data_IF_421987270659
#
_entry.id   IF_421987270659
#
_cell.length_a   1.000
_cell.length_b   1.000
_cell.length_c   1.000
_cell.angle_alpha   90.00
_cell.angle_beta   90.00
_cell.angle_gamma   90.00
#
_symmetry.space_group_name_H-M   'P 1'
#
loop_
_entity.id
_entity.type
_entity.pdbx_description
1 polymer ?
#
# COMPACT_ATOMS: atom_id res chain seq x y z
N UNK A 1 37.22 -33.06 -59.26
CA UNK A 1 36.34 -33.64 -57.73
C UNK A 1 36.10 -32.17 -57.81
N UNK A 2 34.83 -32.23 -58.19
CA UNK A 2 33.91 -31.35 -58.15
C UNK A 2 33.56 -30.95 -56.03
N UNK A 3 33.72 -29.75 -55.48
CA UNK A 3 32.86 -29.65 -53.93
C UNK A 3 31.51 -29.26 -54.21
N UNK A 4 30.56 -29.86 -54.11
CA UNK A 4 28.99 -29.26 -54.14
C UNK A 4 28.53 -28.20 -53.87
N UNK A 5 27.90 -27.27 -54.42
CA UNK A 5 27.56 -25.95 -54.23
C UNK A 5 26.86 -26.03 -53.21
N UNK A 6 26.26 -25.07 -51.68
CA UNK A 6 25.40 -24.92 -50.61
C UNK A 6 24.18 -24.69 -50.91
N UNK A 7 23.08 -25.33 -51.04
CA UNK A 7 21.78 -25.08 -51.47
C UNK A 7 20.91 -24.14 -50.21
N UNK A 8 20.67 -22.87 -50.71
CA UNK A 8 20.23 -22.09 -49.91
C UNK A 8 18.89 -22.25 -50.01
N UNK A 9 18.02 -23.16 -49.11
CA UNK A 9 17.09 -22.97 -48.74
C UNK A 9 16.52 -21.80 -47.84
N UNK A 10 15.55 -21.17 -49.28
CA UNK A 10 14.99 -20.03 -48.67
C UNK A 10 13.68 -20.52 -47.44
N UNK A 11 14.25 -20.49 -46.11
CA UNK A 11 13.25 -20.55 -45.27
C UNK A 11 12.65 -19.27 -44.57
N UNK A 12 11.18 -19.37 -45.19
CA UNK A 12 10.40 -18.43 -45.10
C UNK A 12 10.01 -18.56 -43.48
N UNK A 13 10.80 -17.85 -42.71
CA UNK A 13 9.95 -17.31 -41.19
C UNK A 13 8.77 -16.57 -41.55
N UNK A 14 7.72 -17.41 -40.19
CA UNK A 14 6.61 -16.45 -40.37
C UNK A 14 6.76 -15.15 -39.50
N UNK A 15 6.23 -13.70 -40.52
CA UNK A 15 6.71 -12.69 -39.92
C UNK A 15 5.19 -12.72 -38.52
N UNK A 16 5.54 -12.75 -37.39
CA UNK A 16 5.21 -12.38 -35.93
C UNK A 16 4.67 -10.63 -36.58
N UNK A 17 3.14 -10.71 -36.53
CA UNK A 17 3.16 -9.06 -36.04
C UNK A 17 3.48 -8.89 -34.66
N UNK A 18 4.49 -8.00 -34.92
CA UNK A 18 4.57 -7.37 -33.57
C UNK A 18 3.44 -6.63 -33.35
N UNK A 19 2.82 -7.05 -32.49
CA UNK A 19 1.39 -6.16 -31.77
C UNK A 19 2.02 -5.82 -30.23
N UNK A 20 2.48 -4.23 -30.48
CA UNK A 20 2.76 -3.14 -29.48
C UNK A 20 1.57 -3.43 -28.55
N UNK A 21 1.60 -3.87 -27.09
CA UNK A 21 0.67 -3.79 -26.44
C UNK A 21 1.05 -3.02 -25.41
N UNK A 22 0.24 -1.63 -24.84
CA UNK A 22 0.76 -1.01 -23.85
C UNK A 22 -0.05 -1.23 -22.45
N UNK A 23 0.24 -2.04 -21.96
CA UNK A 23 0.32 -2.72 -20.67
C UNK A 23 0.02 -1.63 -20.01
N UNK A 24 -1.11 -0.85 -19.00
CA UNK A 24 -0.99 -0.05 -18.26
C UNK A 24 -0.26 -0.36 -17.37
N UNK A 25 0.76 0.64 -16.24
CA UNK A 25 1.61 0.84 -15.61
C UNK A 25 1.49 0.06 -14.04
N UNK A 26 -0.41 0.12 -14.13
CA UNK A 26 -1.01 -0.43 -12.36
C UNK A 26 -1.01 -2.17 -13.10
N UNK A 27 -0.55 -2.93 -13.88
CA UNK A 27 -0.97 -3.98 -13.92
C UNK A 27 0.28 -4.53 -13.79
N UNK A 28 1.55 -4.07 -12.99
CA UNK A 28 2.41 -4.51 -12.67
C UNK A 28 1.60 -5.37 -11.32
N UNK A 29 1.55 -6.67 -12.13
CA UNK A 29 1.35 -7.64 -10.99
C UNK A 29 1.85 -7.37 -9.19
N UNK A 30 1.11 -7.10 -8.72
CA UNK A 30 1.72 -7.33 -6.74
C UNK A 30 1.09 -9.04 -6.78
N UNK A 31 1.97 -9.82 -7.24
CA UNK A 31 2.20 -11.19 -6.66
C UNK A 31 1.78 -11.26 -5.08
N UNK A 32 1.24 -11.63 -4.66
CA UNK A 32 0.38 -11.66 -3.68
C UNK A 32 1.50 -12.86 -2.88
N UNK A 33 2.74 -12.18 -1.71
CA UNK A 33 3.51 -12.82 -1.03
C UNK A 33 2.79 -12.88 0.21
N UNK A 34 2.63 -14.20 0.03
CA UNK A 34 2.47 -15.38 1.72
C UNK A 34 3.72 -15.65 2.32
N UNK A 35 3.28 -14.82 3.54
CA UNK A 35 4.14 -15.39 4.29
C UNK A 35 3.60 -15.51 5.96
N UNK A 36 4.28 -17.08 5.86
CA UNK A 36 3.71 -17.58 7.36
C UNK A 36 4.94 -17.08 8.83
N UNK A 37 4.04 -16.93 9.50
CA UNK A 37 4.56 -17.42 10.73
C UNK A 37 4.53 -18.03 11.87
N UNK A 38 5.97 -18.72 12.25
CA UNK A 38 5.83 -19.78 12.86
C UNK A 38 6.40 -19.57 14.09
N UNK A 39 5.95 -20.33 14.90
CA UNK A 39 6.41 -20.21 16.69
C UNK A 39 6.63 -18.90 17.09
N UNK A 40 5.22 -18.06 16.92
CA UNK A 40 4.63 -16.75 17.63
C UNK A 40 4.54 -17.28 19.11
N UNK A 41 5.23 -16.28 20.06
CA UNK A 41 4.84 -16.23 21.18
C UNK A 41 3.60 -15.66 21.50
N UNK A 42 3.12 -16.73 22.70
CA UNK A 42 1.59 -16.68 22.55
C UNK A 42 1.22 -15.33 22.72
N UNK A 43 2.00 -14.69 24.01
CA UNK A 43 1.42 -13.25 23.99
C UNK A 43 1.53 -12.08 22.95
N UNK A 44 2.40 -12.43 22.04
CA UNK A 44 2.36 -11.82 20.66
C UNK A 44 1.08 -12.21 20.60
N UNK A 45 0.42 -13.42 19.58
CA UNK A 45 -0.64 -14.31 19.20
C UNK A 45 -1.74 -12.96 20.13
N UNK A 46 -1.80 -13.31 21.19
CA UNK A 46 -3.23 -12.65 22.03
C UNK A 46 -2.90 -11.20 21.88
N UNK A 47 -1.94 -10.17 21.74
CA UNK A 47 -2.13 -9.30 21.46
C UNK A 47 -2.51 -8.53 20.29
N UNK A 48 -1.94 -9.82 19.38
CA UNK A 48 -2.76 -9.45 18.01
C UNK A 48 -4.09 -9.42 17.40
N UNK A 49 -4.49 -10.75 18.44
CA UNK A 49 -5.86 -11.46 18.06
C UNK A 49 -6.90 -10.07 18.85
N UNK A 50 -6.40 -9.53 19.87
CA UNK A 50 -6.86 -8.31 21.21
C UNK A 50 -6.96 -7.15 19.91
N UNK A 51 -6.04 -6.48 19.39
CA UNK A 51 -5.57 -5.81 18.24
C UNK A 51 -7.16 -5.72 17.22
N UNK A 52 -6.88 -7.30 16.64
CA UNK A 52 -7.78 -7.75 15.61
C UNK A 52 -9.22 -7.34 15.72
N UNK A 53 -9.44 -8.13 16.82
CA UNK A 53 -11.48 -7.73 17.27
C UNK A 53 -11.31 -6.01 17.60
N UNK A 54 -10.53 -5.18 18.41
CA UNK A 54 -10.84 -4.15 18.39
C UNK A 54 -10.91 -3.15 17.15
N UNK A 55 -10.19 -3.62 16.24
CA UNK A 55 -10.22 -2.82 14.72
C UNK A 55 -10.77 -2.95 14.05
N UNK A 56 -11.95 -4.47 14.56
CA UNK A 56 -12.99 -5.36 13.46
C UNK A 56 -12.24 -5.76 12.50
N UNK A 57 -11.44 -6.51 12.44
CA UNK A 57 -10.33 -7.04 11.00
C UNK A 57 -10.27 -8.24 11.22
N UNK A 58 -9.48 -8.69 10.17
CA UNK A 58 -9.17 -10.26 10.10
C UNK A 58 -7.78 -10.05 11.03
N UNK A 59 -7.67 -11.52 11.47
CA UNK A 59 -6.37 -11.83 11.93
C UNK A 59 -4.69 -10.94 10.97
N UNK A 60 -5.06 -11.35 9.84
CA UNK A 60 -4.37 -11.23 8.80
C UNK A 60 -4.22 -10.18 7.95
N UNK A 61 -5.21 -9.21 8.24
CA UNK A 61 -5.37 -8.09 7.96
C UNK A 61 -4.68 -7.42 8.96
N UNK A 62 -4.66 -7.47 10.22
CA UNK A 62 -4.08 -6.32 11.50
C UNK A 62 -2.43 -6.99 11.94
N UNK A 63 -2.24 -8.12 11.06
CA UNK A 63 -0.45 -8.67 11.02
C UNK A 63 -0.04 -7.38 9.85
N UNK A 64 -0.56 -7.93 8.77
CA UNK A 64 -0.34 -6.66 7.39
C UNK A 64 -0.21 -5.36 8.05
N UNK A 65 -1.19 -4.48 8.54
CA UNK A 65 -1.21 -3.07 9.18
C UNK A 65 0.20 -2.84 10.34
N UNK A 66 0.05 -3.82 11.29
CA UNK A 66 1.31 -4.12 12.19
C UNK A 66 2.25 -3.83 11.48
N UNK A 67 2.67 -4.89 10.38
CA UNK A 67 4.03 -4.60 9.84
C UNK A 67 4.24 -3.51 8.57
N UNK A 68 3.13 -3.04 8.03
CA UNK A 68 3.04 -1.64 7.57
C UNK A 68 3.44 -0.21 8.50
N UNK A 69 3.18 -0.57 9.45
CA UNK A 69 3.32 0.62 10.66
C UNK A 69 4.52 0.81 11.14
N UNK A 70 5.47 -0.59 10.86
CA UNK A 70 6.73 -0.23 11.23
C UNK A 70 7.89 -0.31 10.59
N UNK A 71 7.47 -1.22 9.07
CA UNK A 71 7.93 -1.26 8.19
C UNK A 71 8.12 0.31 7.06
N UNK A 72 6.72 0.49 7.06
CA UNK A 72 6.45 1.56 6.30
C UNK A 72 6.27 2.70 7.16
N UNK A 73 7.27 3.08 7.83
CA UNK A 73 6.91 4.99 8.67
C UNK A 73 6.42 5.59 7.58
N UNK A 74 4.55 6.21 7.33
CA UNK A 74 4.52 7.07 6.42
C UNK A 74 5.36 8.32 6.82
N UNK A 75 6.37 8.12 5.60
CA UNK A 75 7.27 9.58 5.51
C UNK A 75 5.98 10.44 4.64
N UNK A 76 4.76 10.86 5.82
CA UNK A 76 4.28 11.84 4.79
C UNK A 76 5.19 12.70 4.46
N UNK A 77 5.25 13.23 3.62
CA UNK A 77 5.99 14.44 3.12
C UNK A 77 5.98 15.41 4.11
N UNK A 78 6.32 16.75 4.51
CA UNK A 78 6.20 17.48 5.27
C UNK A 78 5.03 18.84 4.63
N UNK A 79 5.49 18.82 3.70
CA UNK A 79 3.93 19.55 2.20
C UNK A 79 2.77 18.68 2.29
N UNK A 80 2.65 17.40 2.31
CA UNK A 80 0.91 16.34 2.19
C UNK A 80 0.88 16.84 3.90
N UNK A 81 1.44 16.41 4.72
CA UNK A 81 1.06 16.81 6.35
C UNK A 81 0.60 18.03 6.46
N UNK A 82 0.74 19.17 5.57
CA UNK A 82 0.76 20.45 5.37
C UNK A 82 -0.52 20.74 4.88
N UNK A 83 -0.51 20.38 3.30
CA UNK A 83 -1.86 19.95 2.25
C UNK A 83 -2.93 19.67 3.16
N UNK A 84 -2.80 18.20 3.79
CA UNK A 84 -4.00 17.21 4.57
C UNK A 84 -4.49 18.49 5.88
N UNK A 85 -3.45 19.19 6.65
CA UNK A 85 -4.13 20.34 7.61
C UNK A 85 -4.83 20.94 6.97
N UNK A 86 -4.50 21.99 6.09
CA UNK A 86 -5.00 23.03 5.54
C UNK A 86 -6.39 22.54 5.16
N UNK A 87 -6.38 21.56 4.42
CA UNK A 87 -8.15 21.12 4.12
C UNK A 87 -9.13 20.49 4.85
N UNK A 88 -8.44 20.44 6.51
CA UNK A 88 -8.78 20.19 7.33
C UNK A 88 -9.24 21.49 8.09
N UNK A 89 -8.29 22.31 7.55
CA UNK A 89 -9.34 23.63 8.52
C UNK A 89 -9.76 24.11 7.70
N UNK A 90 -10.02 24.21 5.87
CA UNK A 90 -10.55 24.95 5.06
C UNK A 90 -12.34 24.57 5.40
N UNK A 91 -12.66 23.31 6.18
CA UNK A 91 -13.25 23.05 6.15
C UNK A 91 -14.31 22.80 7.57
N UNK A 92 -13.45 23.92 8.13
CA UNK A 92 -14.04 23.73 9.91
C UNK A 92 -14.15 25.98 9.64
N UNK A 93 -15.88 26.27 9.59
CA UNK A 93 -16.06 27.30 9.80
C UNK A 93 -16.36 28.04 11.03
N UNK A 94 -16.39 27.18 12.42
CA UNK A 94 -16.19 27.74 13.21
C UNK A 94 -14.79 28.80 13.70
N UNK A 95 -14.99 29.70 14.62
CA UNK A 95 -14.00 30.32 14.99
C UNK A 95 -13.67 30.20 16.16
N UNK A 96 -12.72 29.69 17.16
CA UNK A 96 -12.54 29.32 17.98
C UNK A 96 -11.71 30.85 18.70
N UNK A 97 -11.99 31.59 19.50
CA UNK A 97 -11.80 32.49 20.15
C UNK A 97 -10.87 31.43 21.70
N UNK A 98 -10.05 32.00 22.34
CA UNK A 98 -9.28 31.68 22.85
C UNK A 98 -9.88 30.61 24.30
N UNK A 99 -11.10 32.02 24.72
CA UNK A 99 -11.39 32.01 26.22
C UNK A 99 -12.49 31.27 25.76
N UNK A 100 -13.57 30.45 24.22
CA UNK A 100 -14.42 29.61 24.38
C UNK A 100 -13.42 28.20 24.51
N UNK A 101 -12.42 28.40 24.12
CA UNK A 101 -12.05 26.90 24.31
C UNK A 101 -11.49 26.52 25.28
N UNK A 102 -11.07 27.69 26.06
CA UNK A 102 -11.03 27.23 27.66
C UNK A 102 -12.44 27.29 28.57
N UNK A 103 -13.37 27.26 28.41
CA UNK A 103 -14.24 27.19 28.83
C UNK A 103 -14.95 26.07 28.63
N UNK A 104 -14.91 25.56 27.16
CA UNK A 104 -15.15 23.81 26.64
C UNK A 104 -14.57 23.22 27.66
N UNK A 105 -13.15 23.21 27.55
CA UNK A 105 -11.87 22.49 28.52
C UNK A 105 -12.25 21.79 29.95
N UNK A 106 -12.93 23.26 30.51
CA UNK A 106 -13.35 23.19 32.08
C UNK A 106 -14.90 22.31 31.90
N UNK A 107 -15.68 22.28 31.08
CA UNK A 107 -16.88 22.04 31.18
C UNK A 107 -16.49 20.26 30.81
N UNK A 108 -15.28 20.03 30.67
CA UNK A 108 -15.11 18.37 30.15
C UNK A 108 -15.86 17.61 29.08
N UNK A 109 -15.23 16.58 28.58
CA UNK A 109 -16.24 15.47 27.62
C UNK A 109 -17.15 15.26 28.26
N UNK A 110 -18.53 14.86 27.82
CA UNK A 110 -19.47 14.06 28.68
C UNK A 110 -19.39 12.44 27.20
#
# INVERSE_FOLDING_TARGET
MQDPVPEIGLHVVPRYTAVTVTVPFWLETAMPTTLTLKNIPDQVYERLKAAAEAHRRSLNSEAIVCLETVLTPTRIAPSERLARARELRAGITATFRARDIDALKRQGRP
#
